data_IF_324347644116
#
_entry.id   IF_324347644116
#
_cell.length_a   1.000
_cell.length_b   1.000
_cell.length_c   1.000
_cell.angle_alpha   90.00
_cell.angle_beta   90.00
_cell.angle_gamma   90.00
#
_symmetry.space_group_name_H-M   'P 1'
#
loop_
_entity.id
_entity.type
_entity.pdbx_description
1 polymer ?
#
# COMPACT_ATOMS: atom_id res chain seq x y z
N UNK A 1 8.94 0.26 6.90
CA UNK A 1 9.36 0.72 5.87
C UNK A 1 10.48 1.58 5.92
N UNK A 2 11.50 2.27 6.52
CA UNK A 2 12.61 3.20 6.09
C UNK A 2 13.74 1.96 5.72
N UNK A 3 13.55 1.23 6.27
CA UNK A 3 14.69 -0.10 5.32
C UNK A 3 14.67 -0.26 4.26
N UNK A 4 13.61 -0.33 3.69
CA UNK A 4 13.07 -0.49 2.16
C UNK A 4 13.57 0.78 1.17
N UNK A 5 13.36 1.98 1.80
CA UNK A 5 13.85 3.55 1.44
C UNK A 5 15.43 3.23 1.39
N UNK A 6 16.37 2.87 2.33
CA UNK A 6 18.10 3.08 2.44
C UNK A 6 18.15 1.92 1.44
N UNK A 7 17.30 0.66 1.21
CA UNK A 7 18.41 -0.15 0.20
C UNK A 7 17.98 0.13 -0.95
N UNK A 8 16.90 1.14 -1.57
CA UNK A 8 16.56 1.50 -2.58
C UNK A 8 17.49 2.94 -2.89
N UNK A 9 17.92 3.83 -1.72
CA UNK A 9 18.40 4.81 -2.04
C UNK A 9 20.17 3.87 -2.49
N UNK A 10 20.75 3.01 -1.79
CA UNK A 10 21.82 2.46 -2.31
C UNK A 10 21.94 1.83 -3.28
N UNK A 11 20.64 1.19 -4.08
CA UNK A 11 20.84 0.93 -5.71
C UNK A 11 20.84 2.39 -6.06
N UNK A 12 20.33 3.35 -6.20
CA UNK A 12 20.80 4.53 -7.04
C UNK A 12 22.25 4.97 -6.59
N UNK A 13 22.45 5.07 -5.31
CA UNK A 13 24.18 5.43 -5.21
C UNK A 13 24.92 4.20 -6.04
N UNK A 14 24.82 2.79 -6.46
CA UNK A 14 25.13 2.03 -6.95
C UNK A 14 24.73 2.27 -8.71
N UNK A 15 24.23 2.70 -8.60
CA UNK A 15 23.46 3.21 -10.57
C UNK A 15 23.22 1.59 -11.21
N UNK A 16 23.01 1.14 -10.16
CA UNK A 16 22.27 -0.36 -10.97
C UNK A 16 21.05 -0.81 -11.71
N UNK A 17 20.31 0.44 -11.70
CA UNK A 17 19.07 0.49 -12.04
C UNK A 17 18.10 -1.21 -11.46
N UNK A 18 18.00 -1.12 -9.97
CA UNK A 18 17.52 -1.48 -9.50
C UNK A 18 16.06 -0.72 -8.58
N UNK A 19 15.32 -1.56 -8.42
CA UNK A 19 14.26 -0.73 -8.08
C UNK A 19 13.56 -1.57 -6.38
N UNK A 20 13.24 -1.26 -5.51
CA UNK A 20 12.54 -1.45 -3.94
C UNK A 20 11.33 -1.66 -3.74
N UNK A 21 10.47 -2.78 -3.54
CA UNK A 21 9.29 -2.65 -3.65
C UNK A 21 8.38 -2.99 -2.02
N UNK A 22 7.94 -2.31 -1.56
CA UNK A 22 7.71 -2.42 0.33
C UNK A 22 6.01 -2.73 0.23
N UNK A 23 5.87 -3.80 0.59
CA UNK A 23 4.65 -4.09 0.87
C UNK A 23 3.56 -3.73 2.47
N UNK A 24 2.61 -3.28 2.56
CA UNK A 24 1.82 -3.17 4.19
C UNK A 24 0.44 -3.07 4.20
N UNK A 25 -0.41 -2.98 5.09
CA UNK A 25 -1.39 -2.83 5.35
C UNK A 25 -1.63 -1.04 5.70
N UNK A 26 -2.99 -1.08 5.34
CA UNK A 26 -3.62 0.28 5.75
C UNK A 26 -3.43 0.64 7.24
N UNK A 27 -3.54 -0.18 8.50
CA UNK A 27 -3.10 0.07 9.69
C UNK A 27 -1.65 0.46 9.81
N UNK A 28 -0.02 -0.11 8.95
CA UNK A 28 0.51 -0.04 9.34
C UNK A 28 0.78 1.10 8.45
N UNK A 29 0.23 2.04 7.80
CA UNK A 29 -0.11 3.63 7.05
C UNK A 29 -0.01 3.98 8.18
N UNK A 30 -0.90 4.05 9.40
CA UNK A 30 -0.08 5.11 10.96
C UNK A 30 0.52 5.24 11.24
N UNK A 31 1.58 4.76 11.33
CA UNK A 31 2.95 4.17 12.33
C UNK A 31 3.52 4.89 11.47
N UNK A 32 4.19 6.14 12.60
CA UNK A 32 5.37 6.87 12.04
C UNK A 32 5.99 6.68 11.47
N UNK A 33 6.99 5.30 11.50
CA UNK A 33 8.17 5.18 10.72
C UNK A 33 7.25 5.13 9.13
N UNK A 34 6.33 5.08 8.57
CA UNK A 34 5.48 4.84 7.27
C UNK A 34 5.54 6.74 6.94
N UNK A 35 5.27 7.66 7.73
CA UNK A 35 5.77 9.03 7.30
C UNK A 35 7.19 9.43 7.06
N UNK A 36 8.34 8.73 8.37
CA UNK A 36 9.43 8.58 8.22
C UNK A 36 10.30 8.35 6.50
N UNK A 37 9.84 7.09 6.39
CA UNK A 37 9.89 6.32 4.69
C UNK A 37 9.72 7.48 4.12
N UNK A 38 8.28 7.88 3.84
CA UNK A 38 7.56 8.60 2.43
C UNK A 38 8.26 9.82 2.83
N UNK A 39 9.03 10.48 3.54
CA UNK A 39 9.42 11.65 3.43
C UNK A 39 10.88 11.56 2.84
N UNK A 40 11.83 10.29 3.29
CA UNK A 40 13.05 10.10 2.78
C UNK A 40 13.38 9.49 1.39
N UNK A 41 11.70 9.05 0.88
CA UNK A 41 11.95 8.53 -0.16
C UNK A 41 11.77 9.72 -1.47
N UNK A 42 10.69 10.61 -1.01
CA UNK A 42 10.68 11.95 -1.42
C UNK A 42 11.93 12.66 -1.84
N UNK A 43 12.29 13.61 -0.56
CA UNK A 43 13.70 14.33 -0.47
C UNK A 43 14.86 13.15 -1.19
N UNK A 44 15.18 12.50 -1.01
CA UNK A 44 16.10 11.48 -1.37
C UNK A 44 16.17 10.78 -2.74
N UNK A 45 14.64 11.26 -3.73
CA UNK A 45 14.49 10.90 -4.95
C UNK A 45 14.72 8.94 -4.92
N UNK A 46 14.31 8.19 -4.12
CA UNK A 46 14.80 6.83 -4.14
C UNK A 46 14.13 5.93 -5.04
N UNK A 47 14.57 5.64 -5.57
CA UNK A 47 14.14 4.24 -6.56
C UNK A 47 12.63 2.98 -5.77
N UNK A 48 12.05 3.66 -4.93
CA UNK A 48 11.36 2.79 -4.65
C UNK A 48 9.54 2.82 -4.75
N UNK A 49 8.33 1.41 -4.69
CA UNK A 49 7.49 1.44 -4.64
C UNK A 49 6.92 1.04 -3.47
N UNK A 50 5.69 2.14 -2.97
CA UNK A 50 5.54 1.70 -1.81
C UNK A 50 4.05 1.03 -1.79
N UNK A 51 3.95 0.00 -1.68
CA UNK A 51 2.34 -0.97 -2.52
C UNK A 51 1.62 -1.05 -0.82
N UNK A 52 0.29 -0.13 -0.46
CA UNK A 52 -0.51 -0.70 0.38
C UNK A 52 -1.32 -1.83 -0.11
N UNK A 53 -1.80 -2.41 0.79
CA UNK A 53 -2.86 -3.68 0.59
C UNK A 53 -4.27 -2.53 1.45
N UNK A 54 -5.31 -1.65 1.54
CA UNK A 54 -5.93 -1.51 1.96
C UNK A 54 -7.08 -2.58 1.80
N UNK A 55 -7.47 -3.33 2.72
CA UNK A 55 -8.19 -4.50 3.27
C UNK A 55 -9.52 -3.80 4.08
N UNK A 56 -9.56 -2.71 4.23
CA UNK A 56 -10.53 -2.11 5.16
C UNK A 56 -10.55 -2.07 6.65
N UNK A 57 -9.20 -2.95 7.04
CA UNK A 57 -9.33 -3.35 8.82
C UNK A 57 -7.89 -3.42 8.88
N UNK A 58 -7.44 -3.05 10.09
CA UNK A 58 -6.30 -3.07 10.94
C UNK A 58 -6.98 -3.86 12.11
N UNK A 59 -6.44 -5.08 12.11
CA UNK A 59 -7.16 -6.14 12.87
C UNK A 59 -8.53 -6.18 13.22
N UNK A 60 -9.23 -5.62 14.02
CA UNK A 60 -10.72 -4.60 14.17
C UNK A 60 -11.04 -3.50 13.87
N UNK A 61 -9.93 -2.86 14.03
CA UNK A 61 -10.09 -1.25 14.10
C UNK A 61 -10.42 -1.33 12.45
N UNK A 62 -11.33 -0.49 12.11
CA UNK A 62 -11.57 -0.33 10.58
C UNK A 62 -11.19 1.11 10.10
N UNK A 63 -11.49 0.95 8.72
CA UNK A 63 -10.06 2.27 8.23
C UNK A 63 -10.69 3.55 8.88
N UNK A 64 -12.23 3.77 8.95
CA UNK A 64 -12.61 5.35 9.37
C UNK A 64 -12.27 5.49 10.37
N UNK A 65 -11.54 4.62 11.64
CA UNK A 65 -11.10 4.93 12.74
C UNK A 65 -9.70 5.04 12.83
N UNK A 66 -9.24 4.40 11.47
CA UNK A 66 -8.03 4.62 11.38
C UNK A 66 -6.94 5.59 10.82
N UNK A 67 -8.30 6.85 9.46
CA UNK A 67 -7.76 8.11 9.59
C UNK A 67 -8.58 8.83 8.82
N UNK A 68 -8.71 9.96 9.07
CA UNK A 68 -9.83 11.02 8.69
C UNK A 68 -9.50 11.51 7.17
N UNK A 69 -8.36 11.04 6.69
CA UNK A 69 -8.70 11.28 4.81
C UNK A 69 -8.96 10.29 4.19
N UNK A 70 -8.76 10.57 2.71
CA UNK A 70 -8.90 10.10 1.55
C UNK A 70 -7.64 8.67 1.40
N UNK A 71 -8.05 8.01 2.15
CA UNK A 71 -7.19 6.71 2.46
C UNK A 71 -5.59 7.16 2.35
N UNK A 72 -5.14 5.73 1.65
CA UNK A 72 -3.46 6.13 2.12
C UNK A 72 -3.22 6.54 0.82
N UNK A 73 -3.58 6.41 -0.59
CA UNK A 73 -2.89 7.61 -2.00
C UNK A 73 -2.85 9.27 -1.10
N UNK A 74 -3.76 10.05 -0.70
CA UNK A 74 -3.62 10.87 -0.43
C UNK A 74 -2.89 11.29 0.31
N UNK A 75 -1.69 11.01 1.45
CA UNK A 75 -0.79 10.36 1.84
C UNK A 75 0.77 10.75 1.05
N UNK A 76 0.46 10.17 0.06
CA UNK A 76 1.80 10.40 -0.95
C UNK A 76 2.08 11.76 -1.60
N UNK A 77 1.24 12.87 -2.22
CA UNK A 77 1.49 13.57 -2.65
C UNK A 77 2.28 14.81 -1.88
N UNK A 78 1.87 14.85 -0.47
CA UNK A 78 2.46 16.18 0.46
C UNK A 78 4.25 15.61 0.62
N UNK A 79 4.60 14.32 0.07
CA UNK A 79 5.75 14.11 0.29
C UNK A 79 6.64 13.87 -1.03
N UNK A 80 6.03 14.44 -2.10
CA UNK A 80 6.32 14.23 -3.58
C UNK A 80 6.69 12.75 -3.94
N UNK A 81 5.70 12.35 -3.54
CA UNK A 81 5.11 10.85 -3.97
C UNK A 81 4.48 10.53 -5.06
N UNK A 82 4.11 10.15 -6.41
CA UNK A 82 3.59 9.75 -7.61
C UNK A 82 2.81 8.94 -6.67
N UNK A 83 1.57 8.98 -7.11
CA UNK A 83 0.22 8.28 -6.30
C UNK A 83 -0.84 7.53 -7.21
N UNK A 84 -1.64 6.17 -6.81
CA UNK A 84 -2.80 5.81 -7.70
C UNK A 84 -3.16 4.59 -6.58
N UNK A 85 -4.17 5.30 -6.76
CA UNK A 85 -5.29 3.90 -6.07
C UNK A 85 -6.06 3.39 -7.15
N UNK A 86 -6.08 1.90 -6.99
CA UNK A 86 -5.99 0.72 -7.90
C UNK A 86 -7.16 -0.37 -7.58
N UNK A 87 -8.22 -1.25 -8.16
CA UNK A 87 -8.54 -2.04 -8.08
C UNK A 87 -7.54 -3.01 -7.52
N UNK A 88 -7.57 -3.75 -6.28
CA UNK A 88 -6.69 -4.89 -5.47
C UNK A 88 -6.90 -5.97 -6.03
N UNK A 89 -8.10 -6.53 -6.46
CA UNK A 89 -9.36 -7.56 -6.91
C UNK A 89 -9.24 -7.68 -8.78
N UNK A 90 -8.47 -6.74 -9.11
CA UNK A 90 -8.46 -6.73 -10.94
C UNK A 90 -6.82 -7.16 -10.67
N UNK A 91 -6.49 -8.40 -11.09
CA UNK A 91 -5.15 -8.97 -11.26
C UNK A 91 -4.36 -8.08 -12.54
N UNK A 92 -5.26 -7.90 -13.30
CA UNK A 92 -4.43 -6.75 -14.34
C UNK A 92 -4.11 -5.80 -14.40
N UNK A 93 -5.03 -4.76 -13.66
CA UNK A 93 -5.02 -3.68 -12.89
C UNK A 93 -3.75 -3.21 -12.08
N UNK A 94 -3.45 -4.04 -11.08
CA UNK A 94 -2.57 -4.38 -10.33
C UNK A 94 -1.09 -4.34 -10.93
N UNK A 95 -1.47 -5.65 -11.82
CA UNK A 95 0.27 -6.02 -12.88
C UNK A 95 0.22 -4.73 -13.37
N UNK A 96 -0.37 -3.66 -14.43
CA UNK A 96 -0.02 -3.08 -14.67
C UNK A 96 -0.19 -1.40 -14.14
N UNK A 97 -0.30 -1.36 -13.40
CA UNK A 97 -0.51 -0.07 -12.61
C UNK A 97 1.35 -0.32 -11.85
N UNK A 98 1.68 -1.67 -11.02
CA UNK A 98 3.26 -2.08 -10.78
C UNK A 98 3.92 -2.20 -11.65
N UNK A 99 3.55 -2.40 -12.45
CA UNK A 99 5.24 -2.04 -13.97
C UNK A 99 4.76 -0.70 -14.56
N UNK A 100 4.05 0.12 -14.36
CA UNK A 100 4.02 1.61 -14.32
C UNK A 100 5.27 2.33 -13.36
N UNK A 101 4.63 1.91 -12.14
CA UNK A 101 5.54 2.35 -10.90
C UNK A 101 6.51 1.85 -11.35
N UNK A 102 7.44 0.53 -11.82
CA UNK A 102 8.33 -0.07 -11.69
C UNK A 102 9.06 1.29 -12.36
N UNK A 103 8.62 1.23 -13.43
CA UNK A 103 9.39 2.08 -15.25
C UNK A 103 9.74 3.71 -14.19
N UNK A 104 8.29 4.21 -13.74
CA UNK A 104 9.16 5.83 -13.08
C UNK A 104 10.34 5.10 -11.70
N UNK A 105 9.81 4.63 -11.46
CA UNK A 105 10.85 4.47 -9.97
C UNK A 105 12.07 4.27 -10.32
N UNK A 106 12.28 3.57 -11.29
CA UNK A 106 13.66 2.99 -12.68
C UNK A 106 14.42 4.90 -12.70
N UNK A 107 13.17 5.56 -12.93
CA UNK A 107 13.90 7.13 -12.91
C UNK A 107 13.88 8.06 -11.66
N UNK A 108 13.83 7.36 -10.63
CA UNK A 108 14.35 8.09 -8.89
C UNK A 108 12.95 8.91 -8.75
N UNK A 109 11.78 8.38 -9.29
CA UNK A 109 10.66 8.90 -8.97
C UNK A 109 9.73 8.09 -7.99
N UNK A 110 10.09 8.00 -7.09
CA UNK A 110 9.33 7.28 -6.00
C UNK A 110 7.58 7.11 -6.03
N UNK A 111 7.20 5.96 -5.70
CA UNK A 111 5.72 5.33 -6.50
C UNK A 111 4.58 5.15 -5.05
N UNK A 112 3.55 5.17 -4.87
CA UNK A 112 2.80 4.87 -4.23
C UNK A 112 1.37 4.10 -4.80
N UNK A 113 1.24 2.80 -4.70
CA UNK A 113 0.10 2.46 -4.78
C UNK A 113 -0.90 1.92 -3.97
N UNK A 114 -1.52 2.48 -3.47
CA UNK A 114 -2.88 1.93 -2.80
C UNK A 114 -3.78 0.78 -3.46
N UNK A 115 -3.89 -0.02 -3.58
CA UNK A 115 -4.85 -1.47 -3.76
C UNK A 115 -5.92 -1.71 -2.91
N UNK A 116 -6.74 -1.53 -3.62
CA UNK A 116 -8.24 -1.26 -2.72
C UNK A 116 -8.51 -2.89 -2.71
N UNK A 117 -8.71 -3.86 -1.61
CA UNK A 117 -9.45 -5.29 -1.57
C UNK A 117 -9.99 -5.66 -0.05
N UNK A 118 -10.40 -6.68 -0.26
CA UNK A 118 -11.08 -6.73 1.12
C UNK A 118 -10.21 -8.27 1.76
N UNK A 119 -10.42 -7.99 3.03
CA UNK A 119 -9.88 -9.41 3.83
C UNK A 119 -11.06 -10.22 4.14
N UNK A 120 -10.75 -11.44 3.15
CA UNK A 120 -12.12 -12.30 3.57
C UNK A 120 -12.25 -13.36 4.07
N UNK A 121 -11.00 -13.50 5.25
CA UNK A 121 -10.94 -14.55 6.31
C UNK A 121 -10.88 -13.13 6.99
N UNK A 122 -10.40 -14.10 8.35
CA UNK A 122 -10.20 -13.58 9.89
C UNK A 122 -8.92 -12.83 9.56
N UNK A 123 -8.31 -11.92 10.73
CA UNK A 123 -6.58 -11.35 10.85
C UNK A 123 -6.07 -11.97 10.83
N UNK A 124 -5.97 -13.52 11.95
CA UNK A 124 -5.06 -14.63 11.82
C UNK A 124 -6.23 -16.14 12.38
N UNK A 125 -4.49 -16.64 12.48
CA UNK A 125 -5.94 -17.92 13.71
C UNK A 125 -6.42 -17.96 15.16
N UNK A 126 -5.87 -16.69 15.05
CA UNK A 126 -6.48 -16.12 16.96
C UNK A 126 -7.13 -14.97 16.67
N UNK A 127 -7.87 -14.74 15.84
CA UNK A 127 -8.54 -13.86 15.56
C UNK A 127 -10.03 -14.42 15.38
N UNK A 128 -11.29 -13.61 15.58
CA UNK A 128 -12.75 -13.63 15.24
C UNK A 128 -13.16 -12.72 14.85
N UNK A 129 -13.50 -12.49 13.63
CA UNK A 129 -13.65 -11.93 12.99
C UNK A 129 -15.55 -11.13 12.84
N UNK A 130 -15.70 -12.45 13.23
CA UNK A 130 -17.45 -12.26 13.51
C UNK A 130 -17.94 -11.42 14.48
N UNK A 131 -16.85 -10.97 15.48
CA UNK A 131 -16.87 -10.04 16.32
C UNK A 131 -17.21 -8.70 15.89
N UNK A 132 -16.71 -7.87 14.85
CA UNK A 132 -16.55 -6.81 14.58
C UNK A 132 -16.68 -6.35 12.78
N UNK A 133 -17.36 -7.50 12.42
CA UNK A 133 -17.54 -7.57 10.81
C UNK A 133 -18.87 -8.19 10.91
N UNK A 134 -19.54 -7.38 10.28
CA UNK A 134 -21.00 -8.60 9.18
C UNK A 134 -21.02 -8.85 8.42
N UNK A 135 -21.82 -10.12 8.74
CA UNK A 135 -21.95 -10.93 7.62
C UNK A 135 -22.10 -11.00 6.03
N UNK A 136 -22.99 -9.47 5.96
CA UNK A 136 -23.28 -8.81 4.63
C UNK A 136 -22.26 -8.60 3.96
N UNK A 137 -21.36 -7.84 4.86
CA UNK A 137 -20.10 -7.25 4.24
C UNK A 137 -19.42 -7.95 3.75
N UNK A 138 -18.96 -8.87 4.02
CA UNK A 138 -18.09 -10.55 3.65
C UNK A 138 -18.70 -11.09 2.67
N UNK A 139 -20.07 -10.99 2.72
CA UNK A 139 -20.71 -11.50 1.11
C UNK A 139 -20.98 -10.85 0.01
N UNK A 140 -20.87 -9.44 0.50
CA UNK A 140 -20.77 -8.54 -0.66
C UNK A 140 -19.81 -8.94 -1.24
N UNK A 141 -18.42 -8.70 -0.56
CA UNK A 141 -17.12 -8.53 -1.22
C UNK A 141 -16.68 -10.14 -1.51
N UNK A 142 -17.49 -11.35 -1.35
CA UNK A 142 -17.34 -12.64 -1.77
C UNK A 142 -17.99 -12.78 -2.70
N UNK A 143 -19.17 -12.17 -3.30
CA UNK A 143 -19.66 -12.67 -4.53
C UNK A 143 -19.35 -11.41 -5.67
N UNK A 144 -19.23 -10.27 -5.31
CA UNK A 144 -18.92 -9.94 -6.38
C UNK A 144 -17.70 -9.12 -6.55
N UNK A 145 -16.61 -9.14 -5.86
CA UNK A 145 -15.57 -8.53 -5.82
C UNK A 145 -14.23 -9.82 -5.50
N UNK A 146 -14.36 -11.14 -5.64
CA UNK A 146 -13.73 -12.03 -5.49
C UNK A 146 -12.35 -11.71 -7.02
N UNK A 147 -11.13 -11.84 -6.50
CA UNK A 147 -10.11 -11.51 -7.81
C UNK A 147 -10.45 -12.80 -8.45
N UNK A 148 -10.45 -12.42 -9.62
CA UNK A 148 -10.74 -13.74 -10.83
C UNK A 148 -9.41 -13.41 -11.47
#
# INVERSE_FOLDING_TARGET
>A
MPQAVGSAYAFKRAKNGRVVIVYYGDGAASEGDAHAAYGFAGTLKCPVVFFCRNNGYAISTPTSEQYGGDGIASMGPPHALNTIRVDGNDFFAVYNVTKAAREMALQNQPVMIEAMTYRAGHHSTSDDSTLYRSREEVMTWKSKENPR
#
